data_IF_913783979624
#
_entry.id   IF_913783979624
#
_cell.length_a   1.000
_cell.length_b   1.000
_cell.length_c   1.000
_cell.angle_alpha   90.00
_cell.angle_beta   90.00
_cell.angle_gamma   90.00
#
_symmetry.space_group_name_H-M   'P 1'
#
loop_
_entity.id
_entity.type
_entity.pdbx_description
1 polymer ?
#
# COMPACT_ATOMS: atom_id res chain seq x y z
N UNK A 1 12.74 -3.73 -5.93
CA UNK A 1 11.37 -3.84 -6.69
C UNK A 1 10.96 -4.59 -8.00
N UNK A 2 10.14 -5.11 -7.55
CA UNK A 2 9.74 -6.27 -9.05
C UNK A 2 9.37 -5.37 -10.09
N UNK A 3 10.11 -6.01 -11.55
CA UNK A 3 10.18 -5.45 -12.75
C UNK A 3 8.50 -5.46 -13.12
N UNK A 4 8.33 -7.04 -13.09
CA UNK A 4 6.21 -6.83 -13.57
C UNK A 4 5.13 -5.50 -12.40
N UNK A 5 6.03 -5.66 -11.00
CA UNK A 5 4.89 -4.95 -10.53
C UNK A 5 5.39 -3.56 -11.06
N UNK A 6 6.10 -2.89 -11.33
CA UNK A 6 6.47 -1.84 -11.55
C UNK A 6 5.79 -1.69 -13.21
N UNK A 7 5.78 -2.64 -13.94
CA UNK A 7 5.10 -2.49 -15.12
C UNK A 7 3.23 -2.48 -14.99
N UNK A 8 2.88 -3.40 -13.85
CA UNK A 8 1.61 -3.15 -13.44
C UNK A 8 0.70 -1.96 -12.88
N UNK A 9 2.13 -2.00 -12.01
CA UNK A 9 1.71 -0.32 -11.08
C UNK A 9 1.69 0.84 -12.21
N UNK A 10 1.87 0.87 -13.44
CA UNK A 10 2.42 1.88 -14.65
C UNK A 10 1.27 2.05 -15.56
N UNK A 11 0.51 0.91 -15.76
CA UNK A 11 -0.31 0.64 -16.61
C UNK A 11 -1.16 1.69 -17.41
N UNK A 12 -1.40 2.38 -16.37
CA UNK A 12 -2.59 3.55 -16.70
C UNK A 12 -1.58 4.66 -17.53
N UNK A 13 -0.44 4.79 -16.96
CA UNK A 13 0.33 5.97 -17.32
C UNK A 13 1.21 5.45 -19.04
N UNK A 14 0.98 4.13 -19.30
CA UNK A 14 1.79 4.06 -20.75
C UNK A 14 0.86 4.25 -21.62
N UNK A 15 1.96 4.57 -22.68
CA UNK A 15 0.63 4.87 -23.83
C UNK A 15 0.63 3.39 -24.54
N UNK A 16 -0.21 3.49 -25.60
CA UNK A 16 -0.69 2.38 -26.41
C UNK A 16 0.52 1.20 -26.65
N UNK A 17 1.13 1.98 -27.48
CA UNK A 17 2.90 0.81 -27.80
C UNK A 17 3.40 0.37 -26.64
N UNK A 18 3.61 1.00 -25.01
CA UNK A 18 3.76 0.43 -24.18
C UNK A 18 2.89 -0.63 -23.65
N UNK A 19 2.04 -0.57 -23.30
CA UNK A 19 0.67 -1.13 -23.24
C UNK A 19 0.90 -2.76 -24.41
N UNK A 20 1.04 -2.53 -25.23
CA UNK A 20 1.47 -3.83 -25.92
C UNK A 20 2.56 -4.65 -25.17
N UNK A 21 3.52 -3.89 -25.46
CA UNK A 21 4.88 -4.12 -24.80
C UNK A 21 4.36 -5.09 -23.42
N UNK A 22 3.87 -4.31 -22.06
CA UNK A 22 3.73 -4.64 -20.82
C UNK A 22 2.49 -5.89 -21.03
N UNK A 23 1.72 -6.22 -21.98
CA UNK A 23 0.99 -7.41 -21.89
C UNK A 23 2.24 -8.10 -22.72
N UNK A 24 2.62 -8.03 -23.22
CA UNK A 24 3.63 -8.91 -24.30
C UNK A 24 4.40 -9.95 -22.88
N UNK A 25 5.14 -8.82 -22.17
CA UNK A 25 5.89 -9.40 -21.06
C UNK A 25 4.80 -10.28 -20.48
N UNK A 26 3.88 -9.95 -19.68
CA UNK A 26 3.22 -10.51 -18.89
C UNK A 26 2.48 -12.20 -19.86
N UNK A 27 2.43 -11.87 -21.31
CA UNK A 27 2.31 -13.49 -21.80
C UNK A 27 3.28 -13.77 -21.74
N UNK A 28 3.92 -13.77 -22.36
CA UNK A 28 5.18 -14.67 -22.72
C UNK A 28 6.68 -14.18 -22.51
N UNK A 29 7.04 -14.23 -21.09
CA UNK A 29 8.19 -13.86 -20.20
C UNK A 29 9.21 -14.43 -20.65
N UNK A 30 9.29 -15.89 -20.99
CA UNK A 30 10.23 -16.77 -21.32
C UNK A 30 10.66 -16.60 -22.98
N UNK A 31 10.24 -15.97 -23.67
CA UNK A 31 10.19 -15.30 -25.04
C UNK A 31 10.97 -14.34 -24.76
N UNK A 32 10.86 -13.40 -24.20
CA UNK A 32 10.71 -11.91 -23.66
C UNK A 32 12.43 -12.13 -23.05
N UNK A 33 12.80 -13.05 -22.27
CA UNK A 33 14.09 -13.20 -22.05
C UNK A 33 15.70 -13.94 -22.74
N UNK A 34 14.58 -14.77 -23.87
CA UNK A 34 15.16 -15.19 -24.91
C UNK A 34 15.48 -14.66 -25.79
N UNK A 35 14.35 -13.62 -26.53
CA UNK A 35 14.79 -12.78 -27.52
C UNK A 35 15.45 -11.85 -27.82
N UNK A 36 15.85 -10.95 -28.77
CA UNK A 36 16.54 -9.52 -28.47
C UNK A 36 16.02 -8.62 -28.87
N UNK A 37 16.00 -7.29 -28.99
CA UNK A 37 15.13 -6.10 -29.36
C UNK A 37 14.64 -6.30 -30.48
N UNK A 38 15.45 -6.30 -31.37
CA UNK A 38 14.73 -6.24 -32.99
C UNK A 38 13.58 -7.53 -32.96
N UNK A 39 13.98 -8.51 -32.28
CA UNK A 39 12.65 -10.00 -32.02
C UNK A 39 11.64 -9.85 -31.63
N UNK A 40 12.13 -9.12 -30.78
CA UNK A 40 10.65 -8.28 -29.57
C UNK A 40 9.77 -7.35 -30.18
N UNK A 41 11.09 -6.39 -30.95
CA UNK A 41 9.78 -5.60 -31.69
C UNK A 41 8.67 -6.07 -33.01
N UNK A 42 9.41 -7.10 -33.83
CA UNK A 42 8.94 -8.23 -34.72
C UNK A 42 7.55 -8.71 -33.96
N UNK A 43 7.64 -9.08 -33.49
CA UNK A 43 6.79 -10.07 -32.30
C UNK A 43 5.27 -9.19 -31.90
N UNK A 44 5.96 -7.55 -31.16
CA UNK A 44 4.91 -7.18 -30.82
C UNK A 44 4.77 -6.24 -32.01
N UNK A 45 4.83 -6.19 -33.05
CA UNK A 45 4.70 -4.78 -34.02
C UNK A 45 4.92 -4.08 -33.31
N UNK A 46 6.28 -3.52 -32.46
CA UNK A 46 6.64 -2.42 -32.32
C UNK A 46 8.15 -2.12 -33.25
N UNK A 47 8.71 -1.13 -32.71
CA UNK A 47 10.21 -1.19 -33.28
C UNK A 47 11.72 -1.87 -31.75
N UNK A 48 12.19 -2.46 -32.38
CA UNK A 48 13.49 -2.83 -30.94
C UNK A 48 13.82 -1.68 -30.21
N UNK A 49 13.71 0.31 -30.56
CA UNK A 49 14.01 1.21 -29.62
C UNK A 49 13.05 1.28 -29.19
N UNK A 50 11.66 1.28 -29.02
CA UNK A 50 10.49 1.19 -28.49
C UNK A 50 10.73 0.44 -26.88
N UNK A 51 11.54 -1.10 -27.53
CA UNK A 51 11.86 -2.09 -25.89
C UNK A 51 12.82 -1.17 -25.41
N UNK A 52 13.78 -0.45 -26.10
CA UNK A 52 14.91 -0.38 -25.10
C UNK A 52 14.42 1.05 -24.22
N UNK A 53 13.10 2.22 -24.81
CA UNK A 53 13.00 2.86 -24.46
C UNK A 53 11.93 2.29 -22.86
N UNK A 54 11.26 1.05 -23.32
CA UNK A 54 10.34 1.00 -22.46
C UNK A 54 11.25 0.43 -20.81
N UNK A 55 11.94 -0.48 -21.21
CA UNK A 55 13.20 -0.51 -20.41
C UNK A 55 13.81 0.54 -19.89
N UNK A 56 14.55 1.59 -19.99
CA UNK A 56 14.93 2.66 -19.43
C UNK A 56 13.54 3.66 -19.00
N UNK A 57 12.30 3.34 -19.03
CA UNK A 57 11.02 4.05 -18.40
C UNK A 57 10.65 3.59 -17.14
N UNK A 58 10.80 1.95 -17.06
CA UNK A 58 11.22 1.37 -16.11
C UNK A 58 12.04 1.44 -15.50
N UNK A 59 12.96 2.53 -15.33
CA UNK A 59 14.14 2.41 -14.49
C UNK A 59 15.47 1.77 -14.86
N UNK A 60 15.80 0.85 -15.57
CA UNK A 60 16.88 -0.01 -16.26
C UNK A 60 17.77 0.66 -16.99
N UNK A 61 18.89 0.73 -17.32
CA UNK A 61 19.71 1.07 -18.22
C UNK A 61 19.54 0.79 -19.07
N UNK A 62 18.88 -0.42 -20.16
CA UNK A 62 18.01 -0.72 -21.01
C UNK A 62 17.71 -2.50 -20.59
N UNK A 63 17.55 -2.93 -22.39
CA UNK A 63 16.85 -3.86 -22.17
C UNK A 63 17.34 -5.34 -21.86
N UNK A 64 18.71 -5.35 -21.97
CA UNK A 64 19.73 -6.25 -20.96
C UNK A 64 19.46 -6.38 -19.62
N UNK A 65 19.59 -4.83 -18.51
CA UNK A 65 19.42 -4.92 -17.93
C UNK A 65 18.21 -5.29 -16.69
N UNK A 66 17.16 -5.02 -17.83
CA UNK A 66 15.75 -5.00 -17.79
C UNK A 66 15.48 -6.84 -17.73
N UNK A 67 15.85 -7.57 -18.51
CA UNK A 67 15.91 -8.70 -18.98
C UNK A 67 16.70 -9.67 -17.39
N UNK A 68 18.29 -9.48 -17.01
CA UNK A 68 18.40 -9.92 -16.00
C UNK A 68 17.71 -9.67 -14.75
N UNK A 69 16.91 -8.58 -14.70
CA UNK A 69 16.10 -8.49 -13.27
C UNK A 69 14.38 -9.03 -13.80
N UNK A 70 14.16 -8.65 -14.75
CA UNK A 70 13.00 -10.07 -15.12
C UNK A 70 13.49 -11.30 -14.97
N UNK A 71 14.66 -12.03 -15.02
CA UNK A 71 14.76 -13.49 -14.84
C UNK A 71 15.20 -14.10 -13.47
N UNK A 72 15.07 -12.98 -12.76
CA UNK A 72 15.26 -12.96 -11.21
C UNK A 72 14.36 -13.24 -10.73
N UNK A 73 13.28 -12.80 -10.82
CA UNK A 73 11.83 -12.67 -10.64
C UNK A 73 11.06 -14.52 -10.78
N UNK A 74 10.53 -14.67 -9.61
CA UNK A 74 10.17 -16.00 -9.70
C UNK A 74 8.40 -15.91 -9.97
N UNK A 75 8.62 -17.04 -10.96
CA UNK A 75 7.06 -17.15 -11.77
C UNK A 75 6.12 -17.31 -10.67
N UNK A 76 5.48 -16.07 -10.22
CA UNK A 76 3.99 -16.01 -9.37
C UNK A 76 3.21 -16.66 -10.58
N UNK A 77 2.33 -17.53 -10.35
CA UNK A 77 1.12 -17.81 -10.95
C UNK A 77 0.70 -16.87 -10.90
N UNK A 78 -0.23 -16.54 -12.30
CA UNK A 78 -1.46 -15.18 -12.45
C UNK A 78 -2.46 -15.26 -11.29
N UNK A 79 -2.10 -14.58 -10.34
CA UNK A 79 -2.85 -14.55 -8.99
C UNK A 79 -4.00 -13.78 -9.19
N UNK A 80 -4.20 -13.82 -10.53
CA UNK A 80 -5.76 -13.22 -11.08
C UNK A 80 -6.93 -13.24 -11.01
N UNK A 81 -7.09 -14.66 -10.67
CA UNK A 81 -8.89 -15.02 -11.26
C UNK A 81 -9.06 -15.86 -9.78
N UNK A 82 -9.99 -15.31 -8.92
CA UNK A 82 -10.95 -16.31 -7.99
C UNK A 82 -10.50 -17.64 -8.16
N UNK A 83 -11.12 -18.46 -9.35
CA UNK A 83 -11.20 -19.69 -9.62
C UNK A 83 -9.21 -19.93 -9.32
N UNK A 84 -8.58 -19.43 -9.77
CA UNK A 84 -7.21 -19.80 -10.08
C UNK A 84 -6.81 -20.08 -8.30
N UNK A 85 -7.29 -19.15 -7.43
CA UNK A 85 -6.90 -18.99 -5.78
C UNK A 85 -7.58 -20.17 -5.42
N UNK A 86 -9.12 -20.20 -5.49
CA UNK A 86 -9.81 -20.68 -4.92
C UNK A 86 -10.47 -22.19 -5.89
N UNK A 87 -9.32 -23.32 -6.49
CA UNK A 87 -9.68 -24.33 -7.23
C UNK A 87 -10.25 -25.15 -6.21
N UNK A 88 -11.90 -25.52 -6.55
CA UNK A 88 -12.49 -26.60 -6.17
C UNK A 88 -11.85 -28.16 -5.70
N UNK A 89 -11.16 -28.03 -7.01
CA UNK A 89 -10.23 -29.00 -6.33
C UNK A 89 -8.39 -29.47 -5.87
N UNK A 90 -8.18 -28.00 -5.58
CA UNK A 90 -6.78 -28.11 -4.30
C UNK A 90 -7.56 -28.93 -3.10
N UNK A 91 -6.26 -29.34 -2.94
CA UNK A 91 -6.09 -29.66 -1.19
C UNK A 91 -6.17 -28.64 -0.19
N UNK A 92 -6.70 -28.94 1.42
CA UNK A 92 -6.15 -27.92 2.05
C UNK A 92 -4.97 -27.70 1.94
N UNK A 93 -4.10 -28.45 2.16
CA UNK A 93 -2.91 -28.70 1.62
C UNK A 93 -2.05 -27.24 0.55
N UNK A 94 -2.92 -27.89 -0.57
CA UNK A 94 -2.37 -26.97 -1.59
C UNK A 94 -2.90 -25.03 -0.97
N UNK A 95 -4.10 -25.27 -0.62
CA UNK A 95 -4.40 -23.96 0.02
C UNK A 95 -3.93 -23.09 0.83
N UNK A 96 -3.46 -24.06 1.96
CA UNK A 96 -2.48 -23.44 2.76
C UNK A 96 -1.74 -23.18 2.05
N UNK A 97 -0.45 -23.87 1.46
CA UNK A 97 0.57 -23.37 0.39
C UNK A 97 0.49 -22.41 -0.27
N UNK A 98 -0.64 -21.80 -1.01
CA UNK A 98 -1.07 -20.80 -1.44
C UNK A 98 -1.25 -19.72 -0.68
N UNK A 99 -1.85 -19.91 0.31
CA UNK A 99 -1.93 -18.55 1.19
C UNK A 99 -0.65 -18.35 1.97
N UNK A 100 -0.13 -19.01 2.45
CA UNK A 100 1.65 -18.82 3.38
C UNK A 100 2.52 -18.10 2.26
N UNK A 101 2.54 -18.44 0.37
CA UNK A 101 3.19 -17.95 -0.51
C UNK A 101 2.52 -16.43 -0.68
N UNK A 102 1.18 -16.35 -0.87
CA UNK A 102 0.14 -15.12 -0.94
C UNK A 102 0.98 -13.44 0.16
N UNK A 103 0.81 -13.93 1.01
CA UNK A 103 0.85 -13.47 2.18
C UNK A 103 2.30 -13.10 2.76
N UNK A 104 3.28 -13.73 2.30
CA UNK A 104 4.46 -13.96 2.40
C UNK A 104 5.12 -13.13 1.17
N UNK A 105 4.94 -12.90 0.34
CA UNK A 105 5.24 -12.00 -1.16
C UNK A 105 4.16 -10.82 -0.93
N UNK A 106 3.01 -10.81 -0.64
CA UNK A 106 2.50 -9.52 -0.27
C UNK A 106 3.17 -8.54 0.85
N UNK A 107 4.10 -9.00 2.01
CA UNK A 107 4.59 -8.52 3.18
C UNK A 107 5.70 -8.10 2.38
N UNK A 108 6.71 -8.89 1.58
CA UNK A 108 7.92 -8.48 1.44
C UNK A 108 8.03 -7.64 -0.07
N UNK A 109 6.63 -7.48 -0.89
CA UNK A 109 6.56 -6.28 -1.65
C UNK A 109 5.72 -5.01 -0.58
N UNK A 110 5.22 -4.66 0.02
CA UNK A 110 4.98 -4.38 1.24
C UNK A 110 6.09 -3.02 1.66
N UNK A 111 6.84 -4.23 2.09
CA UNK A 111 8.34 -3.81 2.46
C UNK A 111 9.59 -2.47 1.12
N UNK A 112 9.69 -3.80 0.27
CA UNK A 112 10.06 -3.24 -1.02
C UNK A 112 9.77 -2.06 -2.05
N UNK A 113 8.24 -1.54 -1.22
CA UNK A 113 7.42 -0.39 -2.11
C UNK A 113 7.89 0.84 -1.00
N UNK A 114 8.15 0.73 0.46
CA UNK A 114 8.11 1.32 1.75
C UNK A 114 9.59 2.38 1.04
N UNK A 115 9.02 3.75 0.95
CA UNK A 115 9.57 5.07 1.17
C UNK A 115 9.97 5.17 2.96
N UNK A 116 11.69 4.93 3.14
CA UNK A 116 12.01 5.07 4.20
C UNK A 116 12.20 6.79 4.72
N UNK A 117 11.98 7.85 3.79
CA UNK A 117 11.63 9.56 4.33
C UNK A 117 10.48 9.92 4.20
N UNK A 118 9.60 9.08 3.90
CA UNK A 118 7.96 9.52 3.99
C UNK A 118 7.60 9.03 4.91
N UNK A 119 7.86 7.31 5.33
CA UNK A 119 7.76 7.07 6.92
C UNK A 119 8.21 7.93 7.99
N UNK A 120 9.45 7.84 7.67
CA UNK A 120 10.17 9.43 8.67
C UNK A 120 9.43 10.27 9.15
N UNK A 121 9.21 11.14 7.92
CA UNK A 121 7.86 12.41 7.54
C UNK A 121 6.60 11.73 8.61
N UNK A 122 6.66 10.83 8.42
CA UNK A 122 5.12 10.29 8.70
C UNK A 122 5.47 10.47 10.63
N UNK A 123 5.98 9.76 10.76
CA UNK A 123 6.07 9.68 12.21
C UNK A 123 6.50 10.85 12.92
N UNK A 124 7.34 11.79 12.45
CA UNK A 124 7.48 12.69 12.62
C UNK A 124 6.31 13.81 13.48
N UNK A 125 5.36 13.64 12.04
CA UNK A 125 4.54 14.74 11.94
C UNK A 125 3.26 14.38 12.97
N UNK A 126 3.32 13.13 13.34
CA UNK A 126 2.18 12.47 14.11
C UNK A 126 2.80 12.73 15.45
N UNK A 127 3.64 12.38 16.00
CA UNK A 127 4.26 12.62 17.22
C UNK A 127 4.77 14.23 17.40
N UNK A 128 4.40 14.99 16.52
CA UNK A 128 4.10 16.79 16.44
C UNK A 128 2.95 17.02 16.65
N UNK A 129 1.86 16.35 16.56
CA UNK A 129 0.82 16.68 16.41
C UNK A 129 -0.04 16.34 17.84
N UNK A 130 -1.05 17.75 18.13
CA UNK A 130 -1.88 17.96 19.23
C UNK A 130 -2.56 16.32 19.24
N UNK A 131 -3.29 16.48 17.78
CA UNK A 131 -4.53 15.61 17.71
C UNK A 131 -4.31 14.72 16.23
N UNK A 132 -4.11 13.08 16.13
CA UNK A 132 -4.42 12.80 14.89
C UNK A 132 -5.56 11.51 15.28
N UNK A 133 -6.63 12.46 13.57
CA UNK A 133 -7.55 11.57 13.20
C UNK A 133 -7.42 10.40 12.04
N UNK A 134 -8.07 9.81 12.73
CA UNK A 134 -7.94 8.44 11.87
C UNK A 134 -9.20 8.02 10.60
N UNK A 135 -9.22 7.96 9.21
CA UNK A 135 -10.23 8.22 8.43
C UNK A 135 -9.85 7.31 7.48
N UNK A 136 -11.51 6.16 7.40
CA UNK A 136 -11.37 4.51 6.67
C UNK A 136 -12.67 4.19 6.74
N UNK A 137 -13.28 3.64 5.57
CA UNK A 137 -14.27 2.75 5.48
C UNK A 137 -13.95 1.12 5.18
N UNK A 138 -14.90 0.51 5.78
CA UNK A 138 -14.80 -0.85 5.21
C UNK A 138 -13.78 -1.53 5.77
N UNK A 139 -13.06 -2.18 4.75
CA UNK A 139 -11.84 -2.92 5.32
C UNK A 139 -10.74 -2.36 5.90
N UNK A 140 -10.13 -0.79 5.74
CA UNK A 140 -9.52 -0.04 5.68
C UNK A 140 -10.44 0.79 7.28
N UNK A 141 -11.63 0.50 7.72
CA UNK A 141 -12.18 0.95 9.15
C UNK A 141 -10.86 0.03 10.10
N UNK A 142 -10.98 -1.85 9.72
CA UNK A 142 -10.72 -2.04 10.55
C UNK A 142 -8.87 -2.10 10.92
N UNK A 143 -8.52 -1.40 9.78
CA UNK A 143 -6.85 -0.97 10.36
C UNK A 143 -6.84 0.44 11.34
N UNK A 144 -7.84 1.03 10.65
CA UNK A 144 -8.07 2.29 11.47
C UNK A 144 -8.14 1.50 13.12
N UNK A 145 -9.47 0.59 13.60
CA UNK A 145 -9.52 0.71 14.27
C UNK A 145 -8.28 -0.58 15.18
N UNK A 146 -7.17 -1.15 15.16
CA UNK A 146 -6.33 -1.87 15.09
C UNK A 146 -5.56 -0.40 15.71
N UNK A 147 -5.15 0.51 14.57
CA UNK A 147 -3.68 1.44 14.85
C UNK A 147 -4.29 2.35 16.04
N UNK A 148 -5.98 2.50 16.15
CA UNK A 148 -6.33 3.37 17.05
C UNK A 148 -6.39 2.86 18.83
N UNK A 149 -6.84 1.17 18.84
CA UNK A 149 -6.17 0.72 19.84
C UNK A 149 -4.80 0.44 20.42
N UNK A 150 -3.68 0.70 19.35
CA UNK A 150 -2.31 0.33 19.33
C UNK A 150 -2.03 1.96 19.96
N UNK A 151 -2.22 3.23 19.90
CA UNK A 151 -2.27 4.68 19.84
C UNK A 151 -2.76 4.85 21.29
N UNK A 152 -3.88 4.86 21.42
CA UNK A 152 -4.68 4.78 22.64
C UNK A 152 -3.36 4.43 23.72
N UNK A 153 -2.79 2.85 23.67
CA UNK A 153 -2.38 2.48 24.94
C UNK A 153 -0.87 3.47 24.79
N UNK A 154 -0.57 4.04 24.09
CA UNK A 154 0.87 5.22 24.29
C UNK A 154 0.19 6.74 24.40
N UNK A 155 -0.69 7.01 24.47
CA UNK A 155 -1.45 7.63 25.55
C UNK A 155 -1.23 8.61 23.98
N UNK A 156 -0.90 8.68 23.05
CA UNK A 156 -1.44 9.53 21.70
C UNK A 156 -2.96 10.06 22.07
N UNK A 157 -3.01 11.45 21.66
CA UNK A 157 -4.67 12.02 21.92
C UNK A 157 -4.52 11.57 19.99
N UNK A 158 -6.05 10.76 19.95
CA UNK A 158 -6.06 9.93 18.55
C UNK A 158 -7.68 9.97 18.75
N UNK A 159 -8.41 10.20 17.27
CA UNK A 159 -9.37 10.69 17.07
C UNK A 159 -10.31 9.08 16.09
N UNK A 160 -10.60 8.51 16.34
CA UNK A 160 -11.45 7.84 15.23
C UNK A 160 -13.12 7.35 15.38
N UNK A 161 -13.96 7.27 14.41
CA UNK A 161 -14.79 6.54 14.96
C UNK A 161 -15.78 6.13 13.58
N UNK A 162 -16.49 4.68 13.92
CA UNK A 162 -17.11 4.34 12.21
C UNK A 162 -17.91 4.53 11.69
N UNK A 163 -19.30 5.69 12.68
CA UNK A 163 -19.93 6.42 12.02
C UNK A 163 -18.92 7.57 11.40
N UNK A 164 -19.11 7.72 10.36
CA UNK A 164 -18.45 8.79 9.43
C UNK A 164 -19.18 10.27 9.95
N UNK A 165 -20.48 10.61 10.19
CA UNK A 165 -21.01 11.45 10.72
C UNK A 165 -20.48 12.18 12.47
N UNK A 166 -20.46 11.02 13.20
CA UNK A 166 -20.13 11.24 14.41
C UNK A 166 -18.28 12.21 13.70
N UNK A 167 -17.95 11.04 13.52
CA UNK A 167 -16.29 11.16 13.26
C UNK A 167 -16.02 12.91 12.23
N UNK A 168 -17.07 13.31 11.37
CA UNK A 168 -17.07 14.98 10.55
C UNK A 168 -17.45 15.56 11.13
N UNK A 169 -18.21 15.60 12.50
CA UNK A 169 -18.48 16.36 13.62
C UNK A 169 -17.03 16.61 14.69
N UNK A 170 -16.44 15.46 15.01
CA UNK A 170 -14.50 15.42 15.50
C UNK A 170 -13.83 15.99 14.44
N UNK A 171 -14.18 16.16 13.41
CA UNK A 171 -12.97 16.67 11.85
C UNK A 171 -13.37 18.26 12.28
N UNK A 172 -14.42 18.74 11.81
CA UNK A 172 -15.07 20.02 11.74
C UNK A 172 -14.22 21.14 13.55
N UNK A 173 -13.76 20.30 13.95
CA UNK A 173 -12.64 20.90 15.33
C UNK A 173 -11.64 20.85 15.31
N UNK A 174 -11.06 20.47 13.58
CA UNK A 174 -9.34 20.18 13.40
C UNK A 174 -8.87 21.67 14.10
N UNK A 175 -7.38 21.99 13.96
CA UNK A 175 -6.87 22.45 14.62
C UNK A 175 -6.04 22.30 13.42
N UNK A 176 -4.62 23.35 13.24
CA UNK A 176 -3.84 23.74 12.32
C UNK A 176 -2.57 22.78 12.45
N UNK A 177 -2.49 22.41 14.24
CA UNK A 177 -1.36 21.08 14.10
C UNK A 177 -1.65 20.01 14.48
N UNK A 178 -3.07 19.72 14.05
CA UNK A 178 -3.59 18.31 13.75
C UNK A 178 -3.11 17.82 12.53
N UNK A 179 -3.51 16.33 12.48
CA UNK A 179 -3.08 15.39 11.69
C UNK A 179 -4.22 14.76 10.80
N UNK A 180 -4.43 14.07 10.08
CA UNK A 180 -5.62 13.69 9.44
C UNK A 180 -4.89 12.05 8.46
N UNK A 181 -4.71 10.70 9.36
CA UNK A 181 -4.37 9.95 8.60
C UNK A 181 -5.19 8.88 7.77
N UNK A 182 -5.53 8.93 6.25
CA UNK A 182 -6.45 8.29 5.76
C UNK A 182 -6.01 7.17 5.09
N UNK A 183 -6.58 6.02 5.31
CA UNK A 183 -6.52 4.60 5.07
C UNK A 183 -7.61 4.51 4.00
N UNK A 184 -7.01 4.36 2.74
CA UNK A 184 -8.00 4.12 1.81
C UNK A 184 -7.23 3.72 0.71
N UNK A 185 -7.64 1.62 0.19
CA UNK A 185 -6.42 1.13 -0.07
C UNK A 185 -7.03 1.02 -1.78
N UNK A 186 -7.99 1.48 -2.40
CA UNK A 186 -8.03 2.51 -3.83
C UNK A 186 -7.49 3.69 -3.88
N UNK A 187 -7.69 4.78 -3.06
CA UNK A 187 -7.53 6.10 -3.24
C UNK A 187 -8.74 6.84 -3.69
N UNK A 188 -9.82 6.37 -4.09
CA UNK A 188 -10.56 6.71 -4.91
C UNK A 188 -12.22 6.78 -3.49
N UNK A 189 -11.85 6.31 -2.72
CA UNK A 189 -13.28 6.01 -1.84
C UNK A 189 -13.98 7.76 -1.83
N UNK A 190 -14.57 8.00 -2.62
CA UNK A 190 -15.45 9.16 -2.49
C UNK A 190 -15.51 10.09 -1.15
N UNK A 191 -16.28 9.11 -0.22
CA UNK A 191 -16.95 9.76 0.88
C UNK A 191 -15.41 10.24 1.56
N UNK A 192 -14.77 8.84 2.08
CA UNK A 192 -13.60 9.34 2.77
C UNK A 192 -12.37 10.72 1.67
N UNK A 193 -12.00 10.75 0.64
CA UNK A 193 -11.45 11.53 -0.04
C UNK A 193 -12.22 13.38 0.20
N UNK A 194 -13.37 13.09 0.12
CA UNK A 194 -14.64 14.26 0.35
C UNK A 194 -14.26 14.98 1.74
N UNK A 195 -13.99 14.25 3.11
CA UNK A 195 -13.26 14.70 4.38
C UNK A 195 -12.41 14.59 3.98
N UNK A 196 -10.97 14.21 4.13
CA UNK A 196 -9.34 14.96 3.57
C UNK A 196 -9.84 16.13 2.78
N UNK A 197 -10.73 16.05 1.43
CA UNK A 197 -10.71 17.81 1.09
C UNK A 197 -10.56 18.08 2.20
N UNK A 198 -11.97 18.50 2.30
CA UNK A 198 -12.33 20.02 3.50
C UNK A 198 -11.00 19.60 4.88
N UNK A 199 -10.73 18.41 5.51
CA UNK A 199 -9.58 18.67 6.46
C UNK A 199 -8.11 19.60 6.03
N UNK A 200 -8.01 19.09 4.74
CA UNK A 200 -6.86 19.95 4.20
C UNK A 200 -7.05 21.47 4.02
N UNK A 201 -8.48 21.85 3.39
CA UNK A 201 -8.74 23.08 3.70
C UNK A 201 -8.17 23.63 4.83
N UNK A 202 -8.65 22.85 5.68
CA UNK A 202 -9.11 23.68 7.21
C UNK A 202 -7.56 23.92 7.88
N UNK A 203 -6.64 23.51 7.15
CA UNK A 203 -5.05 23.39 7.22
C UNK A 203 -4.26 21.93 7.66
N UNK A 204 -5.55 21.25 8.45
CA UNK A 204 -4.52 19.83 8.74
C UNK A 204 -3.69 19.42 7.39
N UNK A 205 -2.91 18.68 7.78
CA UNK A 205 -1.66 17.74 6.99
C UNK A 205 -2.57 16.33 7.05
N UNK A 206 -2.03 16.45 5.59
CA UNK A 206 -2.50 14.69 5.18
C UNK A 206 -1.96 13.64 4.80
N UNK A 207 -1.85 12.57 5.68
CA UNK A 207 -1.10 11.22 5.34
C UNK A 207 -1.74 10.14 4.46
N UNK A 208 -1.03 10.02 3.54
CA UNK A 208 -2.78 9.22 2.94
C UNK A 208 -1.60 7.71 2.86
N UNK A 209 -2.66 6.87 3.14
CA UNK A 209 -2.09 5.27 2.93
C UNK A 209 -2.85 4.75 1.75
N UNK A 210 -2.48 4.23 1.03
CA UNK A 210 -3.23 4.00 -0.34
C UNK A 210 -2.25 2.68 -1.13
N UNK A 211 -2.26 2.50 -2.32
CA UNK A 211 -2.16 1.39 -3.35
C UNK A 211 -1.16 2.31 -4.14
N UNK A 212 -0.22 1.89 -4.24
CA UNK A 212 0.84 2.47 -5.31
C UNK A 212 -0.29 3.41 -6.52
N UNK A 213 -0.52 4.36 -6.74
CA UNK A 213 -0.98 5.33 -7.55
C UNK A 213 -0.82 6.86 -7.38
N UNK A 214 0.07 7.52 -7.92
CA UNK A 214 0.70 8.79 -8.17
C UNK A 214 -0.54 9.71 -8.42
N UNK A 215 -1.81 8.89 -9.52
CA UNK A 215 -2.92 9.82 -9.64
C UNK A 215 -4.12 9.66 -9.26
N UNK A 216 -3.74 8.77 -7.92
CA UNK A 216 -5.19 8.38 -7.23
C UNK A 216 -5.86 9.95 -6.66
N UNK A 217 -6.69 10.20 -6.19
CA UNK A 217 -7.45 11.20 -5.59
C UNK A 217 -6.96 11.44 -4.29
N UNK A 218 -6.95 10.19 -3.68
CA UNK A 218 -5.75 10.18 -1.93
C UNK A 218 -4.56 10.83 -2.37
N UNK A 219 -3.79 10.08 -3.43
CA UNK A 219 -2.64 10.61 -3.31
C UNK A 219 -2.15 12.07 -3.67
N UNK A 220 -2.95 12.63 -4.55
CA UNK A 220 -2.92 14.04 -4.61
C UNK A 220 -3.49 14.90 -3.64
N UNK A 221 -4.05 14.71 -2.90
CA UNK A 221 -4.91 14.99 -1.90
C UNK A 221 -3.51 14.96 -0.49
N UNK A 222 -2.74 14.43 -0.64
CA UNK A 222 -1.69 13.61 0.55
C UNK A 222 -0.67 14.64 0.97
N UNK A 223 0.03 15.28 1.88
CA UNK A 223 0.99 15.94 2.26
C UNK A 223 2.24 14.70 2.30
N UNK A 224 2.08 13.53 2.95
CA UNK A 224 2.45 12.34 2.71
C UNK A 224 2.27 11.08 2.35
N UNK A 225 2.74 10.49 1.33
CA UNK A 225 2.30 9.41 0.81
C UNK A 225 2.94 8.32 1.63
N UNK A 226 2.18 7.03 1.69
CA UNK A 226 2.52 5.50 2.79
C UNK A 226 1.99 4.55 1.25
N UNK A 227 2.61 3.97 0.71
CA UNK A 227 2.32 3.16 -0.63
C UNK A 227 2.13 1.83 -0.04
N UNK A 228 1.14 0.97 -0.36
CA UNK A 228 1.45 -0.44 -0.54
C UNK A 228 1.29 -1.43 -1.54
N UNK A 229 1.46 -2.38 -2.02
CA UNK A 229 1.38 -2.83 -3.17
C UNK A 229 -0.19 -2.64 -4.05
N UNK A 230 -0.04 -2.89 -5.39
CA UNK A 230 -1.31 -3.44 -6.27
C UNK A 230 -1.15 -4.62 -6.73
N UNK A 231 -2.23 -5.39 -5.21
CA UNK A 231 -2.18 -6.78 -5.58
C UNK A 231 -3.44 -7.40 -5.92
N UNK A 232 -4.93 -6.41 -5.72
CA UNK A 232 -6.68 -6.72 -5.86
C UNK A 232 -7.11 -6.53 -7.02
N UNK A 233 -7.49 -7.44 -7.35
CA UNK A 233 -8.27 -7.51 -9.03
C UNK A 233 -9.94 -6.34 -8.03
N UNK A 234 -10.86 -6.22 -9.68
CA UNK A 234 -11.63 -5.84 -9.17
C UNK A 234 -12.59 -6.59 -7.79
N UNK A 235 -12.56 -8.17 -8.49
CA UNK A 235 -13.29 -8.70 -7.21
C UNK A 235 -12.22 -9.16 -6.44
N UNK A 236 -12.39 -9.00 -5.30
CA UNK A 236 -11.77 -8.93 -3.73
C UNK A 236 -12.46 -10.12 -2.96
N UNK A 237 -11.37 -11.09 -2.68
CA UNK A 237 -11.45 -12.41 -1.47
C UNK A 237 -11.32 -11.47 -0.36
N UNK A 238 -12.02 -10.82 -0.05
CA UNK A 238 -11.90 -10.49 1.35
C UNK A 238 -11.16 -9.26 1.70
N UNK A 239 -10.42 -8.52 1.04
CA UNK A 239 -9.64 -7.63 1.40
C UNK A 239 -8.26 -8.08 1.98
N UNK A 240 -7.71 -9.75 2.01
CA UNK A 240 -6.89 -9.88 3.38
C UNK A 240 -5.99 -9.22 2.64
N UNK A 241 -5.29 -9.31 1.43
CA UNK A 241 -3.76 -8.63 1.12
C UNK A 241 -3.39 -7.19 1.07
N UNK A 242 -4.34 -6.49 0.91
CA UNK A 242 -4.28 -4.94 0.53
C UNK A 242 -4.86 -4.93 2.34
N UNK A 243 -5.56 -5.95 3.28
CA UNK A 243 -5.40 -5.30 4.77
C UNK A 243 -4.00 -5.02 5.20
N UNK A 244 -3.38 -6.62 5.22
CA UNK A 244 -2.46 -6.80 6.05
C UNK A 244 -1.07 -5.90 5.49
N UNK A 245 -1.01 -5.51 3.95
CA UNK A 245 0.09 -4.63 4.07
C UNK A 245 -0.25 -2.96 4.42
N UNK A 246 -1.55 -2.74 4.24
CA UNK A 246 -2.36 -1.34 5.47
C UNK A 246 -1.75 -1.89 6.92
N UNK A 247 -2.24 -2.95 7.49
CA UNK A 247 -1.57 -3.21 8.95
C UNK A 247 0.31 -3.57 9.40
N UNK A 248 0.89 -3.49 7.97
CA UNK A 248 2.32 -3.57 8.12
C UNK A 248 2.70 -2.34 8.17
N UNK A 249 2.05 -1.23 7.48
CA UNK A 249 2.75 0.68 7.13
C UNK A 249 2.18 0.95 8.78
N UNK A 250 0.58 0.66 9.38
CA UNK A 250 0.72 1.11 10.56
C UNK A 250 1.41 0.83 11.30
N UNK A 251 1.43 -0.69 12.02
CA UNK A 251 2.60 -1.32 12.78
C UNK A 251 3.98 -0.39 12.90
N UNK A 252 4.47 -0.30 11.19
CA UNK A 252 5.70 0.59 11.24
C UNK A 252 5.71 2.13 11.61
N UNK A 253 4.29 2.38 11.59
CA UNK A 253 4.16 4.45 11.92
C UNK A 253 4.01 3.76 13.54
N UNK A 254 3.40 2.90 14.20
CA UNK A 254 3.24 2.92 16.25
C UNK A 254 4.94 2.19 16.34
N UNK A 255 5.62 1.74 15.97
CA UNK A 255 6.81 1.36 16.17
C UNK A 255 7.64 2.64 16.48
N UNK A 256 7.79 3.20 15.24
CA UNK A 256 8.43 4.10 14.88
C UNK A 256 7.97 5.39 15.94
N UNK A 257 6.56 5.72 16.28
CA UNK A 257 5.96 6.90 17.64
C UNK A 257 6.65 6.07 18.60
N UNK A 258 6.28 4.76 18.98
CA UNK A 258 6.70 4.37 20.67
C UNK A 258 8.13 4.25 20.80
N UNK A 259 9.19 3.86 19.66
CA UNK A 259 10.44 4.36 19.94
C UNK A 259 11.11 5.51 20.20
N UNK A 260 10.60 6.88 19.98
CA UNK A 260 10.80 8.14 19.77
C UNK A 260 11.04 8.55 21.66
N UNK A 261 9.66 7.71 22.40
CA UNK A 261 9.79 8.18 24.04
C UNK A 261 9.40 6.44 24.37
N UNK A 262 10.99 5.33 24.17
CA UNK A 262 10.91 4.51 24.44
C UNK A 262 10.50 4.24 25.90
N UNK A 263 11.32 4.98 26.90
CA UNK A 263 11.02 5.01 28.40
C UNK A 263 9.48 5.16 28.59
N UNK A 264 8.82 6.12 28.25
CA UNK A 264 7.71 6.73 28.90
C UNK A 264 6.72 5.70 28.23
N UNK A 265 7.08 5.13 26.98
CA UNK A 265 5.79 4.52 26.48
C UNK A 265 6.09 3.11 27.09
N UNK A 266 7.16 2.74 27.27
CA UNK A 266 7.03 1.36 28.08
C UNK A 266 6.34 1.86 29.25
N UNK A 267 6.41 2.51 29.95
CA UNK A 267 6.15 3.05 31.57
C UNK A 267 4.39 2.45 31.44
N UNK A 268 3.93 3.48 30.02
CA UNK A 268 2.52 3.69 29.98
C UNK A 268 1.85 2.07 29.67
N UNK A 269 2.45 1.07 28.89
CA UNK A 269 2.44 0.33 28.59
C UNK A 269 2.30 -1.04 29.82
N UNK A 270 3.09 -0.50 31.02
CA UNK A 270 3.16 -1.53 31.92
C UNK A 270 2.00 -1.04 32.52
N UNK A 271 1.86 0.00 32.92
CA UNK A 271 0.61 0.84 33.86
C UNK A 271 -1.09 0.47 33.15
N UNK A 272 -0.82 -0.14 31.71
CA UNK A 272 -2.47 -0.43 31.32
C UNK A 272 -2.10 -1.81 31.67
N UNK A 273 -1.36 -2.59 31.31
CA UNK A 273 -1.19 -4.23 31.74
C UNK A 273 -1.55 -4.26 33.41
N UNK A 274 -1.46 -3.41 34.27
CA UNK A 274 -1.48 -3.62 35.83
C UNK A 274 -2.50 -3.08 36.34
N UNK A 275 -3.26 -1.79 35.25
CA UNK A 275 -4.56 -1.54 35.32
C UNK A 275 -5.61 -3.02 35.16
N UNK A 276 -5.50 -3.10 34.17
CA UNK A 276 -6.42 -4.36 33.70
C UNK A 276 -6.64 -5.64 34.97
N UNK A 277 -4.96 -5.97 35.00
CA UNK A 277 -5.25 -7.30 36.24
C UNK A 277 -5.74 -6.80 37.68
N UNK A 278 -5.83 -5.13 38.11
CA UNK A 278 -6.33 -5.32 39.07
C UNK A 278 -8.01 -5.11 39.09
N UNK A 279 -8.92 -5.34 37.72
CA UNK A 279 -9.88 -5.58 37.55
C UNK A 279 -10.34 -6.78 36.93
N UNK A 280 -9.36 -7.57 36.69
CA UNK A 280 -9.72 -9.16 36.65
C UNK A 280 -9.91 -9.83 37.91
#
# INVERSE_FOLDING_TARGET
MSVLYRIKSSMDAFTETERIIAGFIFANRQIVLDSNAKELGELTKTSASAWVRFSKKMGYKGLPAFKVELAKEKVNLDEGDIETFLNPSDSLMMLLQKTENMLTQNIKETFALLDYHALEKAIESINKAKTVYLLGVGGSSIVCLDFYHKMTRIHQEIVYDRDLHTLMARIAQLEKDDVVIVISYSGETESVNSIAKVAKKHGAKIIGVTKYNLKSTLSTLSDIRLFVPVEEKEIRLGSITSRNSLLTITDLLYYGIAKKDFHHTKGLLVRTRQFIKEVQ
#
